data_IF_810462929449
#
_entry.id   IF_810462929449
#
_cell.length_a   1.000
_cell.length_b   1.000
_cell.length_c   1.000
_cell.angle_alpha   90.00
_cell.angle_beta   90.00
_cell.angle_gamma   90.00
#
_symmetry.space_group_name_H-M   'P 1'
#
loop_
_entity.id
_entity.type
_entity.pdbx_description
1 polymer ?
#
# COMPACT_ATOMS: atom_id res chain seq x y z
N UNK A 1 -0.76 7.94 -12.37
CA UNK A 1 -0.12 6.83 -11.13
C UNK A 1 0.16 7.19 -10.30
N UNK A 2 -0.77 6.95 -8.67
CA UNK A 2 -1.38 7.51 -8.05
C UNK A 2 -0.27 6.97 -6.94
N UNK A 3 0.29 5.85 -7.26
CA UNK A 3 2.14 5.46 -6.33
C UNK A 3 2.83 5.52 -6.73
N UNK A 4 3.47 6.56 -7.59
CA UNK A 4 4.65 6.72 -8.61
C UNK A 4 5.22 7.83 -7.67
N UNK A 5 6.59 7.34 -7.58
CA UNK A 5 7.65 8.13 -6.25
C UNK A 5 7.25 7.86 -4.72
N UNK A 6 6.02 6.83 -4.52
CA UNK A 6 5.92 7.50 -2.74
C UNK A 6 6.95 6.51 -2.05
N UNK A 7 7.53 5.69 -2.64
CA UNK A 7 8.86 5.26 -1.35
C UNK A 7 9.88 5.81 -1.89
N UNK A 8 9.97 7.50 -2.26
CA UNK A 8 11.39 7.66 -2.57
C UNK A 8 11.77 8.01 -1.72
N UNK A 9 13.39 8.47 -1.17
CA UNK A 9 13.87 8.89 -0.20
C UNK A 9 13.26 10.88 0.17
N UNK A 10 12.87 11.19 -0.92
CA UNK A 10 11.93 12.74 -1.15
C UNK A 10 10.64 12.55 -0.48
N UNK A 11 9.76 11.19 -0.35
CA UNK A 11 8.55 11.30 -0.58
C UNK A 11 8.41 10.59 1.31
N UNK A 12 9.54 9.64 1.95
CA UNK A 12 9.37 9.09 3.09
C UNK A 12 10.84 8.82 3.75
N UNK A 13 11.59 9.46 3.71
CA UNK A 13 13.52 10.03 3.81
C UNK A 13 13.64 8.83 4.19
N UNK A 14 14.58 8.56 4.98
CA UNK A 14 15.54 7.35 5.43
C UNK A 14 14.50 5.75 5.32
N UNK A 15 13.20 5.62 5.15
CA UNK A 15 12.44 4.54 4.65
C UNK A 15 12.64 4.49 3.47
N UNK A 16 13.01 5.30 2.42
CA UNK A 16 12.83 5.74 1.27
C UNK A 16 12.88 3.53 0.33
N UNK A 17 12.77 3.51 -0.16
CA UNK A 17 13.27 2.25 -0.97
C UNK A 17 12.98 2.04 -2.22
N UNK A 18 14.15 1.72 -2.53
CA UNK A 18 14.88 2.20 -4.22
C UNK A 18 14.57 1.44 -5.54
N UNK A 19 14.31 0.17 -5.12
CA UNK A 19 14.17 -0.91 -5.97
C UNK A 19 12.28 -0.55 -5.86
N UNK A 20 11.77 -0.39 -4.88
CA UNK A 20 9.98 -0.06 -5.03
C UNK A 20 9.66 1.34 -5.11
N UNK A 21 10.26 2.20 -5.51
CA UNK A 21 10.05 3.91 -5.57
C UNK A 21 8.53 3.93 -5.90
N UNK A 22 7.97 3.34 -6.60
CA UNK A 22 6.44 3.42 -7.24
C UNK A 22 5.26 2.23 -6.49
N UNK A 23 6.17 2.51 -5.27
CA UNK A 23 4.75 1.48 -4.62
C UNK A 23 4.75 2.13 -3.57
N UNK A 24 3.48 2.13 -2.60
CA UNK A 24 3.41 2.76 -1.77
C UNK A 24 3.99 1.33 -0.18
N UNK A 25 5.01 1.81 0.32
CA UNK A 25 5.41 0.88 1.70
C UNK A 25 3.83 0.96 2.76
N UNK A 26 3.66 -0.41 3.29
CA UNK A 26 2.97 -0.61 4.05
C UNK A 26 3.70 -0.86 5.32
N UNK A 27 2.78 -0.40 6.71
CA UNK A 27 3.35 -0.98 7.56
C UNK A 27 2.52 -2.11 8.26
N UNK A 28 0.96 -2.11 7.64
CA UNK A 28 0.56 -3.55 8.08
C UNK A 28 -0.51 -3.60 7.24
N UNK A 29 -1.37 -4.89 6.67
CA UNK A 29 -2.15 -4.98 6.12
C UNK A 29 -2.73 -6.41 6.53
N UNK A 30 -4.36 -5.48 6.56
CA UNK A 30 -5.19 -6.61 7.15
C UNK A 30 -6.27 -6.98 6.15
N UNK A 31 -6.66 -8.62 5.89
CA UNK A 31 -8.00 -8.79 5.36
C UNK A 31 -8.61 -9.62 5.91
N UNK A 32 -9.91 -9.99 6.45
CA UNK A 32 -10.35 -11.25 6.16
C UNK A 32 -11.58 -11.35 6.20
N UNK A 33 -12.13 -12.78 5.91
CA UNK A 33 -13.37 -13.36 5.32
C UNK A 33 -14.22 -13.61 6.57
N UNK A 34 -15.28 -13.41 6.12
CA UNK A 34 -16.27 -14.60 7.26
C UNK A 34 -17.46 -15.50 6.50
N UNK A 35 -17.29 -16.63 6.76
CA UNK A 35 -17.95 -17.44 6.25
C UNK A 35 -19.49 -18.06 7.24
N UNK A 36 -20.98 -17.67 7.09
CA UNK A 36 -22.00 -18.04 7.42
C UNK A 36 -22.95 -18.96 6.65
N UNK A 37 -23.49 -18.34 5.36
CA UNK A 37 -23.87 -19.18 4.30
C UNK A 37 -23.35 -19.16 3.07
N UNK A 38 -22.35 -17.74 2.89
CA UNK A 38 -21.90 -17.19 1.63
C UNK A 38 -20.75 -16.57 2.24
N UNK A 39 -19.29 -16.25 1.39
CA UNK A 39 -18.49 -16.05 1.88
C UNK A 39 -18.59 -14.17 1.73
N UNK A 40 -18.26 -13.58 2.68
CA UNK A 40 -18.34 -12.27 2.87
C UNK A 40 -16.91 -11.85 3.13
N UNK A 41 -16.43 -10.83 2.05
CA UNK A 41 -15.24 -10.08 1.83
C UNK A 41 -15.26 -8.86 2.96
N UNK A 42 -14.17 -8.38 4.12
CA UNK A 42 -14.36 -7.43 4.60
C UNK A 42 -13.24 -6.60 3.68
N UNK A 43 -13.75 -5.36 4.06
CA UNK A 43 -12.67 -4.11 3.60
C UNK A 43 -10.92 -4.93 3.58
N UNK A 44 -9.96 -4.68 2.69
CA UNK A 44 -8.76 -4.32 3.00
C UNK A 44 -8.47 -3.03 3.68
N UNK A 45 -7.71 -3.34 4.60
CA UNK A 45 -7.01 -2.21 5.07
C UNK A 45 -5.40 -2.19 5.35
N UNK A 46 -5.17 -1.21 5.33
CA UNK A 46 -3.75 -1.02 5.58
C UNK A 46 -3.09 -0.03 6.11
N UNK A 47 -1.75 0.09 6.56
CA UNK A 47 -1.53 1.48 7.56
C UNK A 47 0.02 1.44 6.90
N UNK A 48 -0.20 3.16 6.05
CA UNK A 48 1.06 3.50 5.41
C UNK A 48 1.50 4.84 6.22
N UNK A 49 2.83 5.03 5.55
CA UNK A 49 3.38 6.58 5.95
C UNK A 49 2.49 7.37 5.42
N UNK A 50 2.64 8.78 6.01
CA UNK A 50 2.18 10.18 4.99
C UNK A 50 3.47 10.10 3.97
N UNK A 51 3.40 9.79 2.64
CA UNK A 51 4.04 10.17 1.43
C UNK A 51 3.51 10.48 0.60
N UNK A 52 3.81 10.88 -0.40
CA UNK A 52 3.53 11.16 -2.06
C UNK A 52 1.91 11.22 -2.47
N UNK A 53 1.52 9.99 -2.81
CA UNK A 53 0.43 9.12 -2.51
C UNK A 53 -0.63 9.98 -1.70
N UNK A 54 0.01 9.67 -0.39
CA UNK A 54 -1.48 10.39 0.88
C UNK A 54 -2.64 11.70 0.55
N UNK A 55 -2.11 12.28 -0.25
CA UNK A 55 -3.14 13.83 -1.06
C UNK A 55 -4.27 12.77 -1.75
N UNK A 56 -3.28 12.15 -2.70
CA UNK A 56 -4.38 11.72 -4.11
C UNK A 56 -5.01 10.34 -3.79
N UNK A 57 -4.98 9.68 -2.58
CA UNK A 57 -6.10 8.91 -2.47
C UNK A 57 -7.15 9.64 -1.34
N UNK A 58 -6.20 10.53 -0.56
CA UNK A 58 -7.64 11.13 -0.17
C UNK A 58 -8.59 11.96 -1.21
N UNK A 59 -7.98 12.53 -2.38
CA UNK A 59 -8.77 12.75 -3.30
C UNK A 59 -9.36 11.52 -3.88
N UNK A 60 -9.16 10.64 -4.49
CA UNK A 60 -10.13 9.65 -5.02
C UNK A 60 -11.17 8.99 -3.85
N UNK A 61 -10.91 8.76 -2.69
CA UNK A 61 -11.70 8.45 -1.55
C UNK A 61 -12.88 9.33 -1.39
N UNK A 62 -12.37 11.38 -1.78
CA UNK A 62 -13.39 12.04 -1.77
C UNK A 62 -14.76 12.01 -2.98
N UNK A 63 -13.53 11.87 -4.36
CA UNK A 63 -14.55 11.24 -5.53
C UNK A 63 -14.80 10.06 -5.76
N UNK A 64 -15.23 9.23 -4.97
CA UNK A 64 -15.37 7.96 -5.11
C UNK A 64 -14.59 7.19 -6.10
N UNK A 65 -13.39 8.00 -6.52
CA UNK A 65 -12.57 6.56 -7.64
C UNK A 65 -12.56 5.59 -7.49
N UNK A 66 -12.40 4.81 -8.45
CA UNK A 66 -12.61 3.18 -8.56
C UNK A 66 -11.08 3.19 -9.08
N UNK A 67 -10.11 2.36 -8.18
CA UNK A 67 -8.92 2.32 -7.90
C UNK A 67 -8.31 0.91 -8.31
N UNK A 68 -7.22 0.78 -9.23
CA UNK A 68 -6.99 -1.09 -9.21
C UNK A 68 -5.36 -0.55 -8.54
N UNK A 69 -5.40 -1.68 -7.63
CA UNK A 69 -4.63 -1.55 -6.94
C UNK A 69 -3.89 -3.37 -6.87
N UNK A 70 -2.44 -3.57 -6.81
CA UNK A 70 -2.07 -4.79 -6.54
C UNK A 70 -1.03 -4.76 -5.24
N UNK A 71 -1.02 -5.43 -4.28
CA UNK A 71 -0.38 -5.57 -3.10
C UNK A 71 0.57 -6.79 -3.19
N UNK A 72 1.96 -6.30 -2.61
CA UNK A 72 3.40 -7.36 -2.95
C UNK A 72 3.73 -7.76 -1.52
N UNK A 73 3.96 -8.85 -1.40
CA UNK A 73 5.11 -8.92 -0.31
C UNK A 73 6.36 -9.78 -0.63
N UNK A 74 7.66 -8.79 -0.07
CA UNK A 74 8.90 -9.71 -0.18
C UNK A 74 9.02 -9.90 0.95
N UNK A 75 10.45 -10.78 0.87
CA UNK A 75 11.62 -11.11 2.07
C UNK A 75 12.53 -10.37 2.22
N UNK A 76 13.06 -9.54 2.90
CA UNK A 76 14.19 -8.28 3.09
C UNK A 76 15.33 -9.54 3.42
N UNK A 77 16.36 -9.18 2.39
CA UNK A 77 17.38 -10.19 2.44
C UNK A 77 18.41 -9.58 3.91
N UNK A 78 18.44 -8.93 4.37
CA UNK A 78 19.05 -8.26 5.31
C UNK A 78 18.65 -8.77 6.56
N UNK A 79 17.49 -9.03 6.85
CA UNK A 79 16.36 -9.19 7.99
C UNK A 79 15.81 -10.31 8.14
N UNK A 80 15.51 -10.53 7.05
CA UNK A 80 14.59 -11.93 7.31
C UNK A 80 13.04 -11.96 7.03
N UNK A 81 12.82 -10.52 7.66
CA UNK A 81 11.82 -9.60 7.80
C UNK A 81 10.24 -9.47 6.75
N UNK A 82 9.77 -9.39 6.32
CA UNK A 82 8.51 -9.38 5.60
C UNK A 82 8.20 -7.84 5.58
N UNK A 83 7.98 -7.21 4.02
CA UNK A 83 8.02 -5.80 3.39
C UNK A 83 6.61 -5.91 3.13
N UNK A 84 5.80 -5.23 3.13
CA UNK A 84 4.84 -5.14 2.27
C UNK A 84 4.29 -3.83 1.31
N UNK A 85 4.06 -3.82 -0.24
CA UNK A 85 4.14 -2.27 -0.55
C UNK A 85 2.20 -2.97 -0.93
N UNK A 86 1.69 -2.02 -2.18
CA UNK A 86 0.96 -1.90 -3.23
C UNK A 86 1.20 -0.71 -3.83
N UNK A 87 0.75 -1.07 -5.31
CA UNK A 87 0.69 -0.31 -6.32
C UNK A 87 -0.63 -0.05 -6.96
N UNK A 88 -0.65 1.18 -7.15
CA UNK A 88 -2.16 2.04 -7.43
C UNK A 88 -1.60 2.27 -9.28
N UNK A 89 -2.11 1.90 -10.24
CA UNK A 89 -2.41 2.14 -11.47
C UNK A 89 -3.10 3.72 -11.70
#
# INVERSE_FOLDING_TARGET
MISAGCSSIDSIGNKGQLDHTDQIFIYNLNHSLTWDQHVKHHPITFKKPVDKSSPLLGIAMSENEVLDGMFGTVIQVSSGGRVSFVKFI
#
